data_IF_026479009770
#
_entry.id   IF_026479009770
#
_cell.length_a   1.000
_cell.length_b   1.000
_cell.length_c   1.000
_cell.angle_alpha   90.00
_cell.angle_beta   90.00
_cell.angle_gamma   90.00
#
_symmetry.space_group_name_H-M   'P 1'
#
loop_
_entity.id
_entity.type
_entity.pdbx_description
1 polymer ?
#
# COMPACT_ATOMS: atom_id res chain seq x y z
N UNK A 1 -5.32 -33.33 35.30
CA UNK A 1 -6.32 -33.68 34.59
C UNK A 1 -6.10 -34.02 32.86
N UNK A 2 -6.53 -35.14 32.31
CA UNK A 2 -6.19 -35.40 30.91
C UNK A 2 -7.14 -34.58 29.97
N UNK A 3 -8.03 -34.42 30.29
CA UNK A 3 -9.34 -34.07 29.29
C UNK A 3 -8.91 -32.25 29.44
N UNK A 4 -8.70 -31.31 30.66
CA UNK A 4 -7.76 -30.32 30.42
C UNK A 4 -6.90 -30.12 29.45
N UNK A 5 -5.59 -31.12 29.46
CA UNK A 5 -4.73 -30.98 28.75
C UNK A 5 -5.14 -30.95 27.19
N UNK A 6 -5.53 -31.99 27.45
CA UNK A 6 -6.27 -32.20 25.55
C UNK A 6 -6.78 -31.10 25.06
N UNK A 7 -7.64 -30.63 25.73
CA UNK A 7 -8.36 -28.97 25.64
C UNK A 7 -6.96 -27.82 25.27
N UNK A 8 -6.20 -27.86 25.80
CA UNK A 8 -4.86 -26.67 25.93
C UNK A 8 -4.31 -27.71 24.73
N UNK A 9 -3.98 -28.48 24.59
CA UNK A 9 -3.12 -29.04 23.27
C UNK A 9 -4.15 -28.59 22.33
N UNK A 10 -5.18 -28.66 21.95
CA UNK A 10 -6.15 -28.22 20.90
C UNK A 10 -6.11 -26.92 20.36
N UNK A 11 -6.09 -25.83 21.43
CA UNK A 11 -6.69 -24.89 21.68
C UNK A 11 -4.99 -24.04 21.12
N UNK A 12 -3.89 -24.42 21.49
CA UNK A 12 -2.90 -23.98 20.80
C UNK A 12 -2.55 -24.42 19.98
N UNK A 13 -3.22 -25.65 19.11
CA UNK A 13 -3.11 -26.28 17.59
C UNK A 13 -3.97 -25.02 17.02
N UNK A 14 -4.73 -24.59 16.86
CA UNK A 14 -5.60 -23.62 16.29
C UNK A 14 -4.79 -22.50 16.71
N UNK A 15 -4.47 -22.40 17.56
CA UNK A 15 -3.91 -20.70 17.59
C UNK A 15 -3.03 -20.66 16.55
N UNK A 16 -1.88 -21.65 16.35
CA UNK A 16 -0.49 -21.91 15.89
C UNK A 16 -0.84 -22.17 14.33
N UNK A 17 -2.14 -22.64 13.76
CA UNK A 17 -2.62 -22.54 12.52
C UNK A 17 -3.34 -21.11 12.33
N UNK A 18 -3.99 -20.67 13.36
CA UNK A 18 -4.55 -19.21 12.84
C UNK A 18 -3.34 -18.27 12.32
N UNK A 19 -1.96 -18.45 13.11
CA UNK A 19 -1.40 -17.57 13.51
C UNK A 19 -0.02 -17.37 11.87
N UNK A 20 -0.17 -18.90 11.65
CA UNK A 20 0.29 -19.30 10.34
C UNK A 20 -0.65 -18.33 9.05
N UNK A 21 -1.65 -18.82 9.18
CA UNK A 21 -2.60 -18.25 8.46
C UNK A 21 -2.53 -16.47 8.17
N UNK A 22 -1.94 -16.08 9.31
CA UNK A 22 -1.83 -14.76 9.42
C UNK A 22 -0.68 -14.62 9.14
N UNK A 23 0.20 -14.99 9.24
CA UNK A 23 1.58 -14.49 8.37
C UNK A 23 2.17 -14.68 6.90
N UNK A 24 1.02 -16.16 6.32
CA UNK A 24 0.70 -16.24 5.00
C UNK A 24 0.25 -15.39 4.24
N UNK A 25 -0.71 -14.93 5.12
CA UNK A 25 -1.75 -13.29 4.55
C UNK A 25 -0.73 -11.85 4.52
N UNK A 26 0.30 -11.93 5.42
CA UNK A 26 0.79 -10.85 5.64
C UNK A 26 2.11 -10.82 4.24
N UNK A 27 2.59 -12.20 4.18
CA UNK A 27 3.73 -12.17 3.24
C UNK A 27 3.01 -11.92 1.45
N UNK A 28 1.75 -12.50 1.66
CA UNK A 28 1.18 -12.10 0.16
C UNK A 28 1.05 -10.76 0.09
N UNK A 29 0.19 -9.86 0.92
CA UNK A 29 0.19 -8.62 0.99
C UNK A 29 1.95 -7.86 0.59
N UNK A 30 3.16 -7.94 1.55
CA UNK A 30 4.17 -7.83 1.34
C UNK A 30 4.45 -8.27 -0.07
N UNK A 31 4.31 -9.35 -1.05
CA UNK A 31 4.53 -9.95 -2.09
C UNK A 31 3.60 -8.68 -3.18
N UNK A 32 2.30 -8.23 -2.90
CA UNK A 32 1.73 -7.63 -4.06
C UNK A 32 1.81 -5.75 -3.36
N UNK A 33 2.60 -5.40 -2.37
CA UNK A 33 3.48 -4.05 -2.13
C UNK A 33 4.70 -4.02 -3.38
N UNK A 34 5.50 -5.39 -3.48
CA UNK A 34 6.51 -5.10 -4.53
C UNK A 34 6.18 -5.26 -5.63
N UNK A 35 5.25 -5.76 -6.25
CA UNK A 35 4.69 -5.91 -7.60
C UNK A 35 4.13 -4.25 -7.71
N UNK A 36 3.75 -3.61 -7.13
CA UNK A 36 2.95 -2.37 -7.29
C UNK A 36 4.40 -1.25 -7.07
N UNK A 37 5.21 -1.60 -6.55
CA UNK A 37 6.72 -0.62 -6.52
C UNK A 37 6.92 -0.80 -7.95
N UNK A 38 7.27 -1.98 -8.48
CA UNK A 38 8.26 -2.56 -9.79
C UNK A 38 6.90 -2.07 -10.61
N UNK A 39 5.79 -2.44 -10.71
CA UNK A 39 4.96 -1.27 -11.52
C UNK A 39 4.95 0.41 -11.89
N UNK A 40 4.99 0.75 -10.24
CA UNK A 40 5.30 2.51 -10.57
C UNK A 40 6.58 2.90 -10.89
N UNK A 41 7.73 1.89 -10.36
CA UNK A 41 9.34 2.29 -11.05
C UNK A 41 9.42 2.17 -13.11
N UNK A 42 8.40 1.42 -13.54
CA UNK A 42 8.38 0.93 -14.83
C UNK A 42 7.46 2.12 -15.33
N UNK A 43 6.58 3.04 -14.85
CA UNK A 43 5.74 3.96 -14.84
C UNK A 43 6.65 5.17 -15.51
N UNK A 44 7.58 5.14 -14.16
CA UNK A 44 8.61 6.34 -13.80
C UNK A 44 9.22 6.53 -14.78
N UNK A 45 9.80 5.43 -15.29
CA UNK A 45 11.04 5.92 -16.23
C UNK A 45 10.55 5.93 -17.24
N UNK A 46 8.77 5.91 -17.90
CA UNK A 46 8.06 6.46 -18.91
C UNK A 46 8.24 8.23 -18.83
N UNK A 47 8.04 8.39 -17.71
CA UNK A 47 7.69 9.78 -17.32
C UNK A 47 8.82 10.75 -17.35
N UNK A 48 9.80 10.48 -16.02
CA UNK A 48 10.62 11.12 -15.50
C UNK A 48 11.72 12.06 -16.71
N UNK A 49 11.70 11.50 -17.96
CA UNK A 49 13.03 11.92 -19.20
C UNK A 49 12.23 13.07 -19.40
N UNK A 50 11.33 12.93 -19.39
CA UNK A 50 10.33 14.53 -20.47
C UNK A 50 9.43 15.25 -19.49
N UNK A 51 8.90 14.97 -18.20
CA UNK A 51 8.75 15.56 -18.00
C UNK A 51 8.31 16.72 -16.91
N UNK A 52 8.35 18.14 -17.03
CA UNK A 52 8.70 19.19 -15.64
C UNK A 52 7.72 18.90 -14.34
N UNK A 53 7.03 18.05 -14.58
CA UNK A 53 5.81 17.94 -13.41
C UNK A 53 6.53 17.32 -12.36
N UNK A 54 7.65 16.04 -12.98
CA UNK A 54 7.81 14.60 -12.70
C UNK A 54 8.36 15.10 -10.78
N UNK A 55 8.58 15.89 -10.47
CA UNK A 55 9.08 16.80 -9.34
C UNK A 55 8.18 16.32 -7.94
N UNK A 56 6.44 17.01 -8.27
CA UNK A 56 5.30 16.56 -7.69
C UNK A 56 5.24 15.07 -7.38
N UNK A 57 5.20 14.61 -8.19
CA UNK A 57 5.10 12.82 -8.11
C UNK A 57 6.24 12.13 -7.20
N UNK A 58 7.32 12.43 -7.43
CA UNK A 58 8.51 12.16 -6.35
C UNK A 58 8.75 12.46 -5.53
N UNK A 59 8.24 13.70 -5.38
CA UNK A 59 7.56 14.23 -3.73
C UNK A 59 6.14 13.57 -3.21
N UNK A 60 5.70 12.92 -3.61
CA UNK A 60 4.45 12.11 -3.30
C UNK A 60 5.30 11.23 -2.85
N UNK A 61 5.78 10.54 -3.87
CA UNK A 61 6.13 9.07 -3.16
C UNK A 61 7.65 9.16 -2.38
N UNK A 62 8.18 9.80 -1.91
CA UNK A 62 9.08 9.89 -0.78
C UNK A 62 8.34 10.43 0.16
N UNK A 63 7.30 11.21 0.04
CA UNK A 63 6.47 11.61 1.53
C UNK A 63 5.59 10.05 1.77
N UNK A 64 4.98 9.72 1.09
CA UNK A 64 4.45 7.96 1.14
C UNK A 64 5.34 6.97 2.14
N UNK A 65 6.55 7.21 1.52
CA UNK A 65 8.01 6.25 2.58
C UNK A 65 8.11 6.49 3.34
N UNK A 66 8.13 7.74 3.81
CA UNK A 66 8.14 8.56 5.22
C UNK A 66 7.20 8.11 6.07
N UNK A 67 5.78 7.81 5.64
CA UNK A 67 4.87 8.16 6.21
C UNK A 67 4.15 6.43 6.15
N UNK A 68 4.54 5.50 5.96
CA UNK A 68 3.68 3.97 5.96
C UNK A 68 3.48 3.70 7.18
N UNK A 69 3.83 3.85 7.84
CA UNK A 69 3.67 3.25 9.38
C UNK A 69 2.54 4.82 10.11
N UNK A 70 2.01 5.99 9.76
CA UNK A 70 1.23 6.79 10.36
C UNK A 70 -0.05 7.39 9.61
N UNK A 71 -0.55 6.70 10.49
CA UNK A 71 -2.36 6.50 9.36
C UNK A 71 -2.76 7.67 9.43
N UNK A 72 -2.32 8.82 10.40
CA UNK A 72 -3.20 10.05 10.08
C UNK A 72 -2.33 11.01 8.84
N UNK A 73 -0.66 11.07 9.22
CA UNK A 73 0.04 11.50 7.93
C UNK A 73 -0.53 10.80 6.19
N UNK A 74 -0.89 9.25 6.71
CA UNK A 74 -1.02 8.58 5.57
C UNK A 74 -3.15 9.26 5.08
N UNK A 75 -3.75 9.73 5.83
CA UNK A 75 -4.49 10.20 5.41
C UNK A 75 -4.40 11.44 4.37
N UNK A 76 -3.30 12.19 5.15
CA UNK A 76 -2.91 13.52 4.09
C UNK A 76 -2.46 13.19 2.62
N UNK A 77 -1.63 12.18 3.01
CA UNK A 77 -1.25 11.81 1.46
C UNK A 77 -2.04 11.35 0.76
N UNK A 78 -2.96 10.55 1.08
CA UNK A 78 -4.20 10.25 0.05
C UNK A 78 -4.67 11.26 -0.58
N UNK A 79 -5.24 12.47 0.71
CA UNK A 79 -5.66 13.47 0.11
C UNK A 79 -5.31 14.72 -0.92
N UNK A 80 -3.82 14.30 -1.01
CA UNK A 80 -3.14 15.10 -2.09
C UNK A 80 -3.07 14.29 -3.51
N UNK A 81 -2.94 13.08 -2.98
CA UNK A 81 -3.31 11.93 -4.71
C UNK A 81 -4.37 12.69 -5.44
N UNK A 82 -5.39 12.52 -4.21
CA UNK A 82 -6.80 12.58 -4.82
C UNK A 82 -7.01 13.72 -5.51
N UNK A 83 -6.61 15.19 -4.90
CA UNK A 83 -6.61 16.52 -5.70
C UNK A 83 -5.39 15.97 -6.67
N UNK A 84 -4.10 15.84 -6.77
CA UNK A 84 -3.59 15.64 -8.26
C UNK A 84 -4.27 15.09 -8.74
N UNK A 85 -5.14 13.88 -8.56
CA UNK A 85 -5.97 12.89 -9.78
C UNK A 85 -7.01 14.18 -9.88
N UNK A 86 -7.62 14.91 -9.47
CA UNK A 86 -8.49 15.86 -9.99
C UNK A 86 -7.94 16.82 -10.61
N UNK A 87 -6.62 17.04 -10.46
CA UNK A 87 -6.32 18.16 -11.53
C UNK A 87 -5.72 17.85 -12.70
N UNK A 88 -4.89 16.89 -12.59
CA UNK A 88 -4.71 16.27 -14.07
C UNK A 88 -5.65 15.79 -14.85
N UNK A 89 -7.02 15.08 -14.31
CA UNK A 89 -8.44 15.49 -14.49
C UNK A 89 -9.33 16.47 -15.54
N UNK A 90 -9.08 17.90 -14.80
CA UNK A 90 -9.09 19.00 -15.43
C UNK A 90 -8.19 19.47 -16.10
N UNK A 91 -7.20 19.23 -16.31
CA UNK A 91 -6.12 20.00 -16.91
C UNK A 91 -6.51 19.69 -18.72
N UNK A 92 -6.17 20.39 -19.74
CA UNK A 92 -6.69 20.53 -20.99
C UNK A 92 -6.48 18.81 -21.57
N UNK A 93 -7.22 18.25 -22.30
CA UNK A 93 -7.27 17.15 -23.35
C UNK A 93 -5.39 17.36 -23.80
N UNK A 94 -5.21 16.00 -23.95
CA UNK A 94 -3.59 16.31 -24.66
C UNK A 94 -3.70 16.03 -26.20
N UNK A 95 -2.70 16.78 -26.38
CA UNK A 95 -2.82 17.78 -27.70
C UNK A 95 -2.01 16.50 -28.62
N UNK A 96 -0.70 15.64 -28.50
CA UNK A 96 -0.07 14.67 -28.52
C UNK A 96 -0.44 12.78 -27.98
N UNK A 97 -0.23 12.12 -29.00
CA UNK A 97 -0.17 10.69 -28.11
C UNK A 97 1.18 10.87 -27.33
N UNK A 98 1.97 11.37 -27.45
CA UNK A 98 3.42 11.75 -26.48
C UNK A 98 2.77 11.94 -25.22
N UNK A 99 1.79 13.29 -24.84
CA UNK A 99 1.35 13.70 -24.33
C UNK A 99 0.27 12.87 -23.50
N UNK A 100 -0.63 12.33 -24.41
CA UNK A 100 -1.10 11.23 -23.92
C UNK A 100 -0.83 10.07 -23.02
N UNK A 101 0.27 10.00 -23.83
CA UNK A 101 1.04 8.23 -23.17
C UNK A 101 1.62 9.15 -21.64
N UNK A 102 2.22 10.01 -21.87
CA UNK A 102 2.60 10.34 -20.02
C UNK A 102 1.76 10.59 -19.25
N UNK A 103 0.47 11.45 -19.59
CA UNK A 103 -0.78 11.69 -18.72
C UNK A 103 -1.74 9.85 -18.30
N UNK A 104 -1.47 9.43 -19.47
CA UNK A 104 -1.61 7.89 -18.87
C UNK A 104 -0.96 6.81 -18.13
N UNK A 105 0.51 7.16 -18.03
CA UNK A 105 1.54 6.95 -17.01
C UNK A 105 1.22 7.45 -15.68
N UNK A 106 0.61 9.01 -15.50
CA UNK A 106 1.28 9.52 -14.19
C UNK A 106 -0.40 8.67 -13.64
N UNK A 107 -1.23 8.64 -14.17
CA UNK A 107 -2.79 7.96 -13.58
C UNK A 107 -2.20 6.52 -13.19
N UNK A 108 -1.79 5.94 -13.67
CA UNK A 108 -1.17 4.62 -13.96
C UNK A 108 -0.24 4.77 -11.96
N UNK A 109 0.40 5.89 -12.24
CA UNK A 109 1.27 6.03 -10.81
C UNK A 109 0.24 6.30 -9.73
N UNK A 110 -0.79 6.84 -9.63
CA UNK A 110 -1.02 7.47 -8.72
C UNK A 110 -2.24 6.23 -8.22
N UNK A 111 -3.08 5.41 -9.15
CA UNK A 111 -3.87 4.15 -9.00
C UNK A 111 -2.98 3.31 -8.16
N UNK A 112 -1.40 2.95 -8.56
CA UNK A 112 -0.58 1.99 -7.99
C UNK A 112 -0.32 2.30 -6.42
N UNK A 113 -0.28 3.73 -6.49
CA UNK A 113 -0.03 4.24 -5.06
C UNK A 113 -1.13 4.20 -4.37
N UNK A 114 -2.39 4.35 -4.93
CA UNK A 114 -3.35 3.98 -3.50
C UNK A 114 -3.56 2.44 -3.39
N UNK A 115 -3.30 1.68 -4.31
CA UNK A 115 -3.48 0.42 -3.86
C UNK A 115 -2.21 -0.22 -3.06
N UNK A 116 -1.06 0.69 -2.79
CA UNK A 116 0.12 -0.06 -2.28
C UNK A 116 -0.64 0.89 -0.38
N UNK A 117 -0.89 1.68 -0.89
CA UNK A 117 -1.30 2.91 0.79
C UNK A 117 -2.35 1.74 1.39
N UNK A 118 -3.43 1.18 0.41
CA UNK A 118 -4.39 0.07 1.34
C UNK A 118 -3.72 -0.78 1.60
N UNK A 119 -3.13 -1.43 1.02
CA UNK A 119 -2.15 -3.00 1.40
C UNK A 119 -1.17 -2.91 2.60
N UNK A 120 -0.51 -1.17 2.61
CA UNK A 120 -0.01 -1.12 3.55
C UNK A 120 -0.80 -1.06 5.15
N UNK A 121 -1.84 -0.19 4.81
CA UNK A 121 -2.46 -0.35 5.72
C UNK A 121 -3.12 -1.42 6.18
N UNK A 122 -3.90 -2.19 5.70
CA UNK A 122 -4.16 -3.77 5.98
C UNK A 122 -2.99 -4.62 6.80
N UNK A 123 -1.93 -4.02 6.63
CA UNK A 123 -0.79 -5.22 7.43
C UNK A 123 -0.68 -4.31 8.77
N UNK A 124 -0.41 -2.93 8.70
CA UNK A 124 -0.13 -2.15 10.19
C UNK A 124 -1.41 -2.01 10.64
N UNK A 125 -2.47 -2.07 9.95
CA UNK A 125 -4.11 -2.07 11.09
C UNK A 125 -4.82 -3.25 11.41
N UNK A 126 -3.68 -4.13 12.10
CA UNK A 126 -4.55 -5.39 12.10
C UNK A 126 -5.41 -5.49 13.79
N UNK A 127 -6.12 -5.69 13.89
CA UNK A 127 -7.14 -5.76 15.39
C UNK A 127 -6.58 -6.86 15.90
N UNK A 128 -6.39 -7.92 15.59
CA UNK A 128 -6.00 -9.18 16.01
C UNK A 128 -4.45 -8.81 16.57
N UNK A 129 -3.75 -8.91 16.21
CA UNK A 129 -2.15 -8.29 16.87
C UNK A 129 -2.18 -7.61 18.05
N UNK A 130 -3.24 -6.37 17.76
CA UNK A 130 -3.21 -6.19 19.57
C UNK A 130 -3.73 -7.03 20.70
N UNK A 131 -4.86 -7.86 20.09
CA UNK A 131 -5.43 -8.53 21.43
C UNK A 131 -4.61 -9.31 21.76
N UNK A 132 -3.48 -9.89 20.43
CA UNK A 132 -2.79 -11.24 20.70
C UNK A 132 -1.77 -10.80 22.16
N UNK A 133 -1.13 -9.32 21.54
CA UNK A 133 0.09 -9.02 22.46
C UNK A 133 -0.57 -8.67 24.04
N UNK A 134 -1.71 -8.11 24.21
CA UNK A 134 -2.17 -8.17 25.49
C UNK A 134 -3.17 -9.49 26.34
N UNK A 135 -2.95 -10.24 25.51
CA UNK A 135 -3.07 -11.57 26.04
C UNK A 135 -1.91 -12.46 26.82
N UNK A 136 -0.64 -11.94 26.72
CA UNK A 136 0.21 -12.78 26.61
C UNK A 136 0.92 -12.11 28.11
N UNK A 137 0.42 -10.52 28.14
CA UNK A 137 0.99 -10.00 28.98
C UNK A 137 -0.03 -10.03 30.29
#
# INVERSE_FOLDING_TARGET
>A
DIDKAIDIAIIENDNLIENSRDLLRDLRLREREMDLLQEMYDDLRTILPEYSDGKYISDILIETSENLTDGEEMTKVKNRIDFLKNHYHMMKLPDTHEEFAIRSAIFQVFRSLDQFIDISNQITNKPNTKIRIKTRG
#
